data_IF_575851946083
#
_entry.id   IF_575851946083
#
_cell.length_a   1.000
_cell.length_b   1.000
_cell.length_c   1.000
_cell.angle_alpha   90.00
_cell.angle_beta   90.00
_cell.angle_gamma   90.00
#
_symmetry.space_group_name_H-M   'P 1'
#
loop_
_entity.id
_entity.type
_entity.pdbx_description
1 polymer ?
#
# COMPACT_ATOMS: atom_id res chain seq x y z
N UNK A 1 -29.81 -0.10 2.80
CA UNK A 1 -28.77 -0.04 4.02
C UNK A 1 -28.08 0.93 2.99
N UNK A 2 -27.90 1.99 3.92
CA UNK A 2 -27.82 3.83 3.61
C UNK A 2 -26.53 3.99 2.87
N UNK A 3 -26.09 4.74 1.75
CA UNK A 3 -25.25 4.98 0.66
C UNK A 3 -24.66 5.82 1.38
N UNK A 4 -24.96 6.49 2.34
CA UNK A 4 -24.24 7.48 3.26
C UNK A 4 -22.71 6.88 4.07
N UNK A 5 -22.89 5.80 4.61
CA UNK A 5 -21.50 5.10 5.05
C UNK A 5 -20.54 4.49 3.79
N UNK A 6 -21.09 4.13 2.49
CA UNK A 6 -20.23 3.73 1.99
C UNK A 6 -19.28 4.87 1.42
N UNK A 7 -19.38 6.00 0.88
CA UNK A 7 -19.14 7.21 0.64
C UNK A 7 -18.36 7.56 1.84
N UNK A 8 -18.49 7.56 2.78
CA UNK A 8 -17.18 7.36 4.21
C UNK A 8 -16.51 7.39 4.25
N UNK A 9 -16.46 6.32 3.91
CA UNK A 9 -14.98 5.00 4.25
C UNK A 9 -14.85 5.21 2.70
N UNK A 10 -15.06 4.87 1.64
CA UNK A 10 -14.20 5.47 0.43
C UNK A 10 -13.22 6.54 0.64
N UNK A 11 -14.12 7.84 1.28
CA UNK A 11 -13.00 8.98 1.38
C UNK A 11 -12.10 8.40 2.42
N UNK A 12 -12.53 8.11 3.39
CA UNK A 12 -11.56 7.81 4.42
C UNK A 12 -10.55 7.01 4.08
N UNK A 13 -10.46 6.04 3.08
CA UNK A 13 -9.59 5.69 2.44
C UNK A 13 -8.57 6.05 1.30
N UNK A 14 -9.41 7.09 1.13
CA UNK A 14 -8.51 7.87 -0.25
C UNK A 14 -7.83 8.71 0.76
N UNK A 15 -8.02 9.29 2.32
CA UNK A 15 -7.59 10.02 2.68
C UNK A 15 -6.36 9.52 3.59
N UNK A 16 -6.10 8.37 4.01
CA UNK A 16 -5.11 7.37 4.14
C UNK A 16 -3.91 7.31 3.48
N UNK A 17 -4.77 6.88 2.17
CA UNK A 17 -3.48 7.01 0.95
C UNK A 17 -3.11 8.18 0.54
N UNK A 18 -3.65 9.48 1.09
CA UNK A 18 -2.96 10.76 0.69
C UNK A 18 -2.04 10.99 1.49
N UNK A 19 -2.29 10.37 2.87
CA UNK A 19 -1.62 10.64 3.92
C UNK A 19 -0.03 9.94 3.88
N UNK A 20 -0.22 8.85 3.55
CA UNK A 20 1.09 7.80 2.77
C UNK A 20 1.53 8.54 2.12
N UNK A 21 0.90 8.87 0.91
CA UNK A 21 1.65 9.61 -0.42
C UNK A 21 2.27 10.80 -0.30
N UNK A 22 1.66 11.64 0.71
CA UNK A 22 1.88 13.27 1.04
C UNK A 22 3.56 13.04 2.55
N UNK A 23 3.42 11.75 2.76
CA UNK A 23 4.55 11.29 4.17
C UNK A 23 5.68 11.76 3.38
N UNK A 24 6.28 12.61 4.41
CA UNK A 24 7.44 12.87 4.30
C UNK A 24 8.08 12.96 5.89
N UNK A 25 9.14 13.33 5.93
CA UNK A 25 10.17 13.25 7.20
C UNK A 25 9.64 14.38 8.33
N UNK A 26 8.49 14.66 7.76
CA UNK A 26 8.36 15.70 8.78
C UNK A 26 6.52 15.51 9.46
N UNK A 27 5.95 14.05 9.07
CA UNK A 27 5.10 14.25 9.77
C UNK A 27 4.90 13.60 11.22
N UNK A 28 4.38 14.53 12.08
CA UNK A 28 4.17 13.87 13.67
C UNK A 28 3.94 12.17 13.78
N UNK A 29 4.68 11.88 14.50
CA UNK A 29 4.92 10.15 14.76
C UNK A 29 3.44 9.34 14.82
N UNK A 30 2.61 10.01 15.18
CA UNK A 30 1.27 9.30 15.36
C UNK A 30 -0.19 9.96 14.33
N UNK A 31 0.57 10.40 12.88
CA UNK A 31 -0.45 11.27 11.99
C UNK A 31 -1.08 9.54 11.73
N UNK A 32 -0.49 8.45 11.76
CA UNK A 32 -1.39 7.65 11.61
C UNK A 32 -2.66 6.99 12.08
N UNK A 33 -2.85 7.47 13.42
CA UNK A 33 -3.76 7.59 14.73
C UNK A 33 -5.48 7.44 14.17
N UNK A 34 -5.14 8.51 13.25
CA UNK A 34 -6.83 8.87 13.12
C UNK A 34 -7.02 7.87 11.85
N UNK A 35 -6.40 6.93 11.12
CA UNK A 35 -6.87 6.39 10.16
C UNK A 35 -6.82 4.37 10.87
N UNK A 36 -5.79 4.12 11.40
CA UNK A 36 -6.00 3.06 11.82
C UNK A 36 -6.15 2.71 13.72
N UNK A 37 -6.59 1.58 13.90
CA UNK A 37 -6.99 1.27 14.61
C UNK A 37 -5.52 0.83 15.92
N UNK A 38 -5.56 1.16 17.14
CA UNK A 38 -4.44 1.05 18.11
C UNK A 38 -4.20 -0.86 18.09
N UNK A 39 -4.91 -1.45 18.19
CA UNK A 39 -4.95 -3.28 18.19
C UNK A 39 -5.12 -3.57 16.54
N UNK A 40 -4.81 -2.84 15.26
CA UNK A 40 -4.43 -3.10 13.90
C UNK A 40 -3.84 -4.53 13.63
N UNK A 41 -4.26 -5.32 12.88
CA UNK A 41 -3.76 -6.62 12.19
C UNK A 41 -3.85 -6.43 10.62
N UNK A 42 -2.24 -7.06 10.61
CA UNK A 42 -2.09 -7.23 9.08
C UNK A 42 -1.66 -8.48 9.00
N UNK A 43 -2.34 -9.53 7.98
CA UNK A 43 -1.81 -10.68 7.52
C UNK A 43 -2.12 -11.78 8.70
N UNK A 44 -3.11 -11.55 9.53
CA UNK A 44 -2.73 -12.31 10.80
C UNK A 44 -2.05 -11.84 11.61
N UNK A 45 -1.29 -10.86 11.66
CA UNK A 45 -0.37 -10.36 12.64
C UNK A 45 -1.03 -9.29 13.24
N UNK A 46 -0.94 -9.49 15.39
CA UNK A 46 -1.46 -7.94 15.56
C UNK A 46 -0.14 -7.48 15.83
N UNK A 47 -0.41 -5.88 14.96
CA UNK A 47 0.81 -4.82 14.81
C UNK A 47 0.57 -3.67 15.64
N UNK A 48 -0.54 -3.11 15.42
CA UNK A 48 -0.59 -2.07 16.01
C UNK A 48 -0.56 -1.10 15.34
N UNK A 49 -0.21 0.17 15.34
CA UNK A 49 -0.09 1.56 14.89
C UNK A 49 1.31 1.82 14.93
N UNK A 50 2.41 1.42 15.83
CA UNK A 50 3.69 1.57 15.81
C UNK A 50 3.97 0.62 14.69
N UNK A 51 3.91 -0.55 14.86
CA UNK A 51 4.44 -1.43 13.63
C UNK A 51 4.48 -1.55 12.45
N UNK A 52 2.83 -1.20 12.19
CA UNK A 52 2.14 -0.81 10.99
C UNK A 52 2.25 0.23 10.40
N UNK A 53 2.75 1.20 11.06
CA UNK A 53 3.30 2.05 10.91
C UNK A 53 4.78 1.76 9.92
N UNK A 54 6.01 1.48 10.81
CA UNK A 54 7.20 0.82 10.55
C UNK A 54 7.24 -0.20 8.88
N UNK A 55 5.92 -0.90 9.02
CA UNK A 55 5.80 -1.67 7.58
C UNK A 55 5.89 -0.87 7.05
N UNK A 56 4.94 0.37 6.68
CA UNK A 56 3.96 0.67 5.83
C UNK A 56 5.72 1.31 5.40
N UNK A 57 6.44 2.46 6.30
CA UNK A 57 7.71 3.38 5.94
C UNK A 57 8.55 2.33 5.33
N UNK A 58 8.97 0.86 5.63
CA UNK A 58 10.06 0.15 5.03
C UNK A 58 9.55 -0.29 3.90
N UNK A 59 8.42 0.09 3.60
CA UNK A 59 7.76 -0.17 2.09
C UNK A 59 8.13 0.79 0.58
N UNK A 60 8.14 1.84 1.42
CA UNK A 60 7.58 3.05 0.51
C UNK A 60 8.81 4.23 0.93
N UNK A 61 9.90 4.41 1.37
CA UNK A 61 10.19 5.25 1.93
C UNK A 61 12.41 5.67 1.15
N UNK A 62 12.59 4.54 0.98
CA UNK A 62 13.74 4.39 -0.07
C UNK A 62 14.33 3.50 -0.92
N UNK A 63 14.34 3.78 -1.97
CA UNK A 63 13.67 5.64 -2.86
C UNK A 63 12.21 5.19 -2.63
N UNK A 64 12.01 6.51 -2.73
CA UNK A 64 10.38 6.70 -2.43
C UNK A 64 9.58 6.20 -3.87
N UNK A 65 8.42 5.22 -3.32
CA UNK A 65 7.74 4.05 -4.05
C UNK A 65 6.42 4.79 -4.45
N UNK A 66 6.21 5.84 -5.48
CA UNK A 66 4.92 5.84 -5.98
C UNK A 66 3.61 5.00 -5.95
N UNK A 67 2.90 5.15 -5.22
CA UNK A 67 1.33 4.51 -5.45
C UNK A 67 0.58 4.72 -5.52
N UNK A 68 -0.82 3.86 -6.50
CA UNK A 68 -1.88 4.76 -6.91
C UNK A 68 -3.03 4.00 -6.68
N UNK A 69 -3.80 3.96 -6.01
CA UNK A 69 -5.28 3.40 -6.32
C UNK A 69 -6.06 2.94 -8.01
N UNK A 70 -5.60 1.71 -7.99
CA UNK A 70 -6.32 1.68 -9.75
C UNK A 70 -7.72 0.73 -9.57
N UNK A 71 -8.39 0.23 -8.36
CA UNK A 71 -9.46 -0.24 -8.42
C UNK A 71 -9.98 -0.05 -6.82
N UNK A 72 -10.99 0.69 -6.46
CA UNK A 72 -11.24 0.55 -5.02
C UNK A 72 -12.68 0.03 -5.24
N UNK A 73 -13.03 -0.53 -4.17
CA UNK A 73 -14.67 -1.30 -3.83
C UNK A 73 -14.26 -0.95 -2.55
N UNK A 74 -16.22 -0.59 -2.49
CA UNK A 74 -16.52 -0.54 -0.58
C UNK A 74 -17.73 -1.22 -0.32
N UNK A 75 -17.86 -2.10 0.56
CA UNK A 75 -19.06 -2.84 1.23
C UNK A 75 -18.85 -2.99 2.47
N UNK A 76 -20.30 -2.56 2.87
CA UNK A 76 -20.52 -2.21 4.13
C UNK A 76 -19.14 -1.54 4.91
N UNK A 77 -18.63 -2.24 6.04
CA UNK A 77 -17.39 -2.00 6.58
C UNK A 77 -15.93 -2.50 6.00
N UNK A 78 -15.87 -3.15 4.90
CA UNK A 78 -15.23 -3.19 3.98
C UNK A 78 -14.40 -2.56 3.00
N UNK A 79 -13.21 -2.29 2.57
CA UNK A 79 -13.00 -1.44 1.38
C UNK A 79 -11.87 -2.23 0.96
N UNK A 80 -12.20 -2.56 -0.04
CA UNK A 80 -11.07 -3.63 -1.05
C UNK A 80 -10.55 -2.31 -2.17
N UNK A 81 -8.76 -2.94 -2.63
CA UNK A 81 -8.14 -1.98 -3.43
C UNK A 81 -7.64 -2.61 -3.68
N UNK A 82 -7.06 -2.44 -5.27
CA UNK A 82 -5.91 -2.50 -5.89
C UNK A 82 -4.94 -1.82 -6.20
N UNK A 83 -3.85 -1.99 -5.68
CA UNK A 83 -2.54 -0.78 -5.37
C UNK A 83 -1.79 -1.07 -6.56
N UNK A 84 -1.36 0.16 -7.76
CA UNK A 84 0.08 0.04 -8.18
C UNK A 84 1.20 0.85 -7.38
N UNK A 85 2.70 0.21 -7.51
CA UNK A 85 3.73 0.46 -7.30
C UNK A 85 4.60 0.68 -8.53
N UNK A 86 4.65 2.28 -8.40
CA UNK A 86 5.73 2.31 -9.05
C UNK A 86 7.22 2.38 -8.58
N UNK A 87 8.08 1.19 -8.69
CA UNK A 87 9.07 0.92 -8.43
C UNK A 87 10.47 2.09 -8.95
N UNK A 88 11.00 3.04 -8.61
CA UNK A 88 11.53 4.02 -9.51
C UNK A 88 13.36 3.25 -10.08
N UNK A 89 13.69 3.89 -11.11
CA UNK A 89 14.91 3.11 -11.63
C UNK A 89 16.14 3.36 -10.76
N UNK A 90 16.20 4.55 -9.61
CA UNK A 90 17.03 4.40 -8.62
C UNK A 90 16.90 3.28 -7.85
N UNK A 91 15.60 2.54 -7.33
CA UNK A 91 15.95 1.27 -6.51
C UNK A 91 16.34 0.45 -6.51
N UNK A 92 17.27 -0.10 -5.90
CA UNK A 92 18.50 -1.29 -5.49
C UNK A 92 18.11 -2.11 -5.09
N UNK A 93 16.77 -2.28 -4.26
CA UNK A 93 16.45 -3.22 -3.62
C UNK A 93 15.02 -3.52 -3.09
N UNK A 94 14.17 -4.03 -3.40
CA UNK A 94 12.80 -3.93 -3.15
C UNK A 94 11.93 -5.62 -2.27
N UNK A 95 11.42 -5.26 -1.07
CA UNK A 95 11.02 -6.38 -0.65
C UNK A 95 11.58 -8.03 -0.29
N UNK A 96 13.04 -7.28 -0.24
CA UNK A 96 13.97 -8.42 0.48
C UNK A 96 15.03 -8.59 -0.90
N UNK A 97 14.45 -8.39 -2.16
CA UNK A 97 15.24 -8.48 -3.12
C UNK A 97 16.50 -7.54 -3.85
N UNK A 98 17.66 -7.85 -3.99
CA UNK A 98 18.33 -7.23 -4.72
C UNK A 98 17.62 -7.06 -6.17
N UNK A 99 18.09 -5.94 -6.84
CA UNK A 99 17.57 -5.66 -8.18
C UNK A 99 18.20 -5.79 -9.03
N UNK A 100 18.28 -6.02 -10.20
CA UNK A 100 19.03 -5.53 -11.29
C UNK A 100 19.24 -4.48 -11.64
N UNK A 101 20.35 -3.70 -12.47
CA UNK A 101 20.48 -2.63 -13.09
C UNK A 101 19.65 -1.94 -13.62
N UNK A 102 18.75 -0.54 -13.80
CA UNK A 102 17.62 -0.14 -14.25
C UNK A 102 17.54 0.05 -15.76
N UNK A 103 18.64 -0.40 -16.63
CA UNK A 103 18.45 -0.71 -18.20
C UNK A 103 18.36 -1.68 -18.22
N UNK A 104 18.55 -3.08 -17.32
CA UNK A 104 18.52 -4.46 -17.50
C UNK A 104 16.76 -4.38 -17.39
N UNK A 105 16.55 -3.83 -16.61
CA UNK A 105 14.91 -3.86 -16.13
C UNK A 105 13.85 -4.15 -16.85
N UNK A 106 12.93 -4.83 -16.71
CA UNK A 106 11.36 -5.01 -17.74
C UNK A 106 10.47 -4.75 -16.22
N UNK A 107 9.15 -3.92 -17.05
CA UNK A 107 7.54 -3.55 -16.86
C UNK A 107 7.09 -5.24 -17.27
N UNK A 108 6.14 -5.81 -16.44
CA UNK A 108 5.61 -6.91 -16.35
C UNK A 108 3.71 -6.39 -16.49
N UNK A 109 3.32 -6.16 -17.24
CA UNK A 109 1.70 -5.64 -17.29
C UNK A 109 0.84 -7.08 -16.86
N UNK A 110 -0.21 -6.25 -16.44
CA UNK A 110 -1.39 -7.17 -15.50
C UNK A 110 -1.96 -8.01 -16.35
N UNK A 111 -1.69 -8.61 -17.70
CA UNK A 111 -1.81 -9.59 -18.96
C UNK A 111 -0.74 -10.48 -18.89
N UNK A 112 0.20 -10.02 -18.13
CA UNK A 112 1.67 -11.20 -18.23
C UNK A 112 2.58 -10.50 -19.58
N UNK A 113 2.37 -9.76 -20.01
CA UNK A 113 3.27 -8.73 -21.55
C UNK A 113 4.23 -7.96 -20.74
N UNK A 114 4.94 -8.09 -21.28
CA UNK A 114 6.68 -8.13 -20.47
C UNK A 114 7.22 -6.77 -21.59
N UNK A 115 7.44 -6.05 -21.29
CA UNK A 115 8.33 -5.12 -21.91
C UNK A 115 9.33 -4.43 -21.35
N UNK A 116 10.08 -3.26 -22.23
CA UNK A 116 11.13 -2.23 -21.13
C UNK A 116 9.94 -1.13 -20.96
N UNK A 117 10.39 -0.40 -20.17
CA UNK A 117 10.06 1.35 -20.07
C UNK A 117 11.00 1.96 -20.08
N UNK A 118 10.83 2.99 -20.80
CA UNK A 118 11.77 4.65 -21.77
C UNK A 118 12.08 4.95 -19.56
N UNK A 119 11.87 4.77 -18.77
CA UNK A 119 11.90 5.70 -17.77
C UNK A 119 12.47 4.16 -16.94
N UNK A 120 12.97 3.32 -17.26
CA UNK A 120 13.21 2.50 -16.13
C UNK A 120 12.37 1.85 -15.27
N UNK A 121 11.55 2.72 -14.82
CA UNK A 121 11.12 1.80 -13.53
C UNK A 121 9.71 0.49 -14.44
N UNK A 122 9.30 -0.31 -13.12
CA UNK A 122 8.43 -1.22 -13.36
C UNK A 122 7.18 -1.38 -12.04
N UNK A 123 6.16 -1.80 -12.71
CA UNK A 123 5.31 -1.70 -11.95
C UNK A 123 5.16 -3.51 -10.83
N UNK A 124 4.56 -2.63 -9.49
CA UNK A 124 4.58 -4.15 -8.66
C UNK A 124 2.89 -3.89 -8.06
N UNK A 125 1.75 -4.79 -8.39
CA UNK A 125 0.74 -4.96 -7.97
C UNK A 125 0.34 -5.54 -6.63
N UNK A 126 -0.72 -4.80 -5.69
CA UNK A 126 -1.06 -5.53 -4.44
C UNK A 126 -2.84 -5.24 -4.68
N UNK A 127 -3.30 -6.61 -4.03
CA UNK A 127 -4.98 -6.34 -4.20
C UNK A 127 -4.46 -6.82 -2.59
N UNK A 128 -5.18 -5.94 -1.82
CA UNK A 128 -5.82 -5.70 -0.62
C UNK A 128 -7.30 -5.09 0.31
N UNK A 129 -7.40 -5.85 0.92
CA UNK A 129 -8.86 -6.06 1.54
C UNK A 129 -8.19 -5.08 2.89
N UNK A 130 -9.14 -4.40 3.36
CA UNK A 130 -9.33 -3.50 4.79
C UNK A 130 -10.72 -3.43 5.53
N UNK A 131 -10.91 -4.02 6.93
CA UNK A 131 -12.07 -4.22 7.59
C UNK A 131 -12.05 -2.40 8.64
N UNK A 132 -12.60 -1.99 8.47
CA UNK A 132 -13.35 -0.77 9.18
C UNK A 132 -13.57 -1.40 10.28
N UNK A 133 -13.54 -0.69 11.86
CA UNK A 133 -14.35 -0.40 12.85
C UNK A 133 -14.30 0.74 13.49
N UNK A 134 -15.36 0.88 14.43
CA UNK A 134 -15.25 2.12 15.37
C UNK A 134 -14.46 2.30 16.33
N UNK A 135 -13.39 3.06 16.47
CA UNK A 135 -12.89 3.33 17.83
C UNK A 135 -13.31 3.23 18.94
N UNK A 136 -13.53 2.45 20.16
CA UNK A 136 -14.14 3.04 21.33
C UNK A 136 -13.79 3.88 22.27
N UNK A 137 -12.82 4.66 21.92
CA UNK A 137 -12.29 5.72 22.48
C UNK A 137 -12.27 7.30 22.05
N UNK A 138 -12.45 7.01 20.70
CA UNK A 138 -13.13 8.52 19.62
C UNK A 138 -14.35 8.06 18.85
N UNK A 139 -14.98 7.10 18.92
CA UNK A 139 -15.94 6.93 17.66
C UNK A 139 -15.72 6.51 16.40
N UNK A 140 -14.28 6.79 15.89
CA UNK A 140 -13.99 7.03 14.20
C UNK A 140 -13.72 5.93 13.86
N UNK A 141 -14.32 5.72 12.67
CA UNK A 141 -13.75 4.57 12.19
C UNK A 141 -12.07 4.68 11.45
N UNK A 142 -11.83 3.44 11.75
CA UNK A 142 -10.17 3.12 11.30
C UNK A 142 -10.20 1.56 10.84
N UNK A 143 -9.27 1.39 10.14
CA UNK A 143 -8.53 0.19 9.47
C UNK A 143 -8.02 -0.77 10.94
N UNK A 144 -8.81 -1.84 11.02
CA UNK A 144 -8.94 -3.21 12.24
C UNK A 144 -8.23 -4.03 11.84
N UNK A 145 -8.74 -4.62 10.49
CA UNK A 145 -7.72 -6.02 9.65
C UNK A 145 -7.72 -5.14 8.50
N UNK A 146 -6.34 -6.17 8.16
CA UNK A 146 -5.56 -6.05 6.55
C UNK A 146 -5.63 -6.84 6.43
N UNK A 147 -5.60 -7.99 5.48
CA UNK A 147 -5.42 -9.08 4.12
C UNK A 147 -4.58 -8.01 2.80
N UNK A 148 -3.74 -8.28 2.97
CA UNK A 148 -2.60 -8.31 1.57
C UNK A 148 -2.00 -9.32 0.81
N UNK A 149 -2.05 -9.19 -0.58
CA UNK A 149 -1.38 -10.00 -1.54
C UNK A 149 -0.73 -9.05 -2.39
N UNK A 150 0.44 -9.10 -2.47
CA UNK A 150 1.37 -8.27 -4.15
C UNK A 150 1.90 -9.66 -4.69
N UNK A 151 1.40 -9.23 -6.09
CA UNK A 151 2.09 -9.91 -6.92
C UNK A 151 3.89 -9.55 -6.77
N UNK A 152 4.44 -10.59 -6.97
CA UNK A 152 6.12 -10.64 -6.52
C UNK A 152 7.07 -10.92 -7.96
N UNK A 153 6.03 -11.16 -8.71
CA UNK A 153 6.71 -12.13 -9.96
C UNK A 153 7.63 -10.68 -11.02
N UNK A 154 7.05 -9.34 -10.74
CA UNK A 154 7.74 -8.30 -11.34
C UNK A 154 8.94 -8.06 -10.92
N UNK A 155 9.13 -8.16 -9.39
CA UNK A 155 10.35 -8.62 -8.82
C UNK A 155 11.37 -9.08 -8.96
N UNK A 156 10.92 -10.33 -8.76
CA UNK A 156 11.92 -11.41 -9.20
C UNK A 156 12.54 -11.78 -10.53
N UNK A 157 11.72 -10.93 -11.61
CA UNK A 157 11.91 -10.63 -13.00
C UNK A 157 12.89 -9.75 -13.19
N UNK A 158 13.52 -8.91 -12.57
CA UNK A 158 13.99 -7.77 -12.06
C UNK A 158 15.11 -7.54 -11.14
N UNK A 159 14.92 -9.17 -10.55
CA UNK A 159 16.18 -9.47 -9.39
C UNK A 159 17.19 -9.92 -9.61
N UNK A 160 18.34 -9.72 -9.29
CA UNK A 160 19.70 -10.84 -9.14
C UNK A 160 19.32 -11.81 -8.80
N UNK A 161 19.19 -13.00 -9.02
CA UNK A 161 19.41 -14.54 -8.92
C UNK A 161 19.86 -15.03 -7.84
#
# INVERSE_FOLDING_TARGET
>A
MSSSSMLGLAQLYRDYITAITDFDAHLPPDWLCDFVHPDVVHNSRLLGVQQYRALIESNISDPRTEFTIEKLIVQDNHVSARLRFTVPPTCISYLGFSLLSAKNRVNVAPDGTVAKRVDHSFHVYEHVTYQFAVDETDGKWKIKEVWSIADIDPVKKNSQQ
#
